data_IF_661238989297
#
_entry.id   IF_661238989297
#
_cell.length_a   1.000
_cell.length_b   1.000
_cell.length_c   1.000
_cell.angle_alpha   90.00
_cell.angle_beta   90.00
_cell.angle_gamma   90.00
#
_symmetry.space_group_name_H-M   'P 1'
#
loop_
_entity.id
_entity.type
_entity.pdbx_description
1 polymer ?
#
# COMPACT_ATOMS: atom_id res chain seq x y z
N UNK A 1 -25.18 -59.38 -2.10
CA UNK A 1 -24.70 -58.56 -0.88
C UNK A 1 -23.26 -57.69 -1.58
N UNK A 2 -23.57 -57.00 -2.09
CA UNK A 2 -22.75 -55.63 -2.61
C UNK A 2 -21.95 -55.02 -1.73
N UNK A 3 -20.41 -55.01 -0.98
CA UNK A 3 -19.95 -54.09 -0.50
C UNK A 3 -19.80 -52.99 -1.50
N UNK A 4 -20.30 -52.06 -0.62
CA UNK A 4 -19.95 -50.61 -1.30
C UNK A 4 -18.40 -49.87 -0.52
N UNK A 5 -17.36 -50.13 -1.46
CA UNK A 5 -16.21 -49.47 -1.26
C UNK A 5 -16.73 -47.76 -1.31
N UNK A 6 -16.56 -47.22 0.07
CA UNK A 6 -16.03 -45.51 0.24
C UNK A 6 -15.12 -45.48 -0.71
N UNK A 7 -15.41 -44.45 -1.44
CA UNK A 7 -13.99 -43.69 -2.22
C UNK A 7 -13.79 -42.94 -1.12
N UNK A 8 -12.53 -43.11 -0.69
CA UNK A 8 -11.15 -42.50 0.31
C UNK A 8 -11.32 -41.09 -0.79
N UNK A 9 -11.76 -40.28 -1.00
CA UNK A 9 -11.33 -38.60 -1.80
C UNK A 9 -9.89 -38.64 -1.40
N UNK A 10 -9.29 -38.38 -2.52
CA UNK A 10 -7.81 -38.44 -2.25
C UNK A 10 -7.63 -36.84 -1.61
N UNK A 11 -6.85 -36.75 -0.61
CA UNK A 11 -6.77 -35.76 0.33
C UNK A 11 -6.02 -34.82 -0.44
N UNK A 12 -6.37 -33.55 -1.21
CA UNK A 12 -5.69 -33.34 -1.90
C UNK A 12 -3.65 -32.33 -1.05
N UNK A 13 -2.54 -32.48 -1.95
CA UNK A 13 -1.39 -31.99 -1.78
C UNK A 13 -1.60 -30.63 -0.69
N UNK A 14 -1.23 -30.25 0.53
CA UNK A 14 -0.90 -28.49 0.59
C UNK A 14 -0.51 -27.62 -0.37
N UNK A 15 0.52 -28.36 -1.28
CA UNK A 15 1.03 -27.31 -2.43
C UNK A 15 -0.05 -27.13 -3.60
N UNK A 16 -1.22 -27.92 -3.88
CA UNK A 16 -1.98 -28.16 -5.07
C UNK A 16 -2.99 -26.50 -4.82
N UNK A 17 -3.20 -26.81 -3.70
CA UNK A 17 -4.33 -26.12 -2.72
C UNK A 17 -4.21 -24.53 -2.32
N UNK A 18 -2.80 -24.24 -2.75
CA UNK A 18 -1.81 -23.06 -2.62
C UNK A 18 -1.48 -23.02 -4.00
N UNK A 19 -1.43 -23.18 -5.22
CA UNK A 19 -1.53 -23.15 -6.46
C UNK A 19 -2.36 -22.85 -6.74
N UNK A 20 -3.63 -23.53 -6.66
CA UNK A 20 -4.94 -23.43 -6.71
C UNK A 20 -4.99 -21.79 -6.23
N UNK A 21 -5.18 -21.72 -5.17
CA UNK A 21 -5.20 -20.15 -4.89
C UNK A 21 -4.49 -19.46 -5.56
N UNK A 22 -3.33 -19.18 -5.92
CA UNK A 22 -2.59 -18.21 -6.95
C UNK A 22 -3.28 -18.41 -8.41
N UNK A 23 -3.34 -19.08 -9.05
CA UNK A 23 -4.52 -19.14 -10.38
C UNK A 23 -5.93 -18.69 -10.16
N UNK A 24 -6.17 -18.75 -9.19
CA UNK A 24 -7.87 -18.22 -9.01
C UNK A 24 -7.83 -16.64 -8.81
N UNK A 25 -6.63 -16.13 -7.99
CA UNK A 25 -6.48 -14.81 -7.59
C UNK A 25 -5.55 -14.10 -9.15
N UNK A 26 -5.31 -14.96 -9.93
CA UNK A 26 -4.49 -14.54 -11.45
C UNK A 26 -5.94 -14.30 -12.09
N UNK A 27 -6.97 -15.03 -12.26
CA UNK A 27 -7.75 -15.48 -13.13
C UNK A 27 -8.61 -14.15 -12.87
N UNK A 28 -9.07 -13.83 -11.37
CA UNK A 28 -9.81 -12.98 -11.37
C UNK A 28 -9.21 -11.17 -11.82
N UNK A 29 -7.98 -11.43 -10.85
CA UNK A 29 -7.27 -10.27 -11.26
C UNK A 29 -7.45 -9.51 -13.39
N UNK A 30 -7.11 -10.80 -13.71
CA UNK A 30 -7.51 -10.64 -15.49
C UNK A 30 -9.20 -10.43 -15.76
N UNK A 31 -10.13 -10.86 -15.12
CA UNK A 31 -11.53 -10.36 -15.05
C UNK A 31 -11.60 -8.73 -15.27
N UNK A 32 -11.21 -8.64 -13.78
CA UNK A 32 -11.11 -6.96 -13.19
C UNK A 32 -10.11 -6.23 -14.11
N UNK A 33 -9.44 -6.77 -15.02
CA UNK A 33 -8.97 -5.52 -16.00
C UNK A 33 -9.44 -5.57 -17.13
N UNK A 34 -10.43 -6.48 -17.18
CA UNK A 34 -11.62 -6.46 -18.55
C UNK A 34 -12.50 -5.52 -18.25
N UNK A 35 -13.23 -5.60 -17.04
CA UNK A 35 -14.21 -4.36 -16.49
C UNK A 35 -13.79 -3.19 -15.77
N UNK A 36 -12.35 -2.56 -15.45
CA UNK A 36 -11.86 -1.81 -15.77
C UNK A 36 -12.70 -0.42 -16.94
N UNK A 37 -12.99 -1.01 -17.93
CA UNK A 37 -14.06 -0.44 -19.34
C UNK A 37 -15.17 -0.03 -18.76
N UNK A 38 -15.93 -0.97 -18.36
CA UNK A 38 -17.18 -1.26 -17.87
C UNK A 38 -18.11 -0.84 -16.90
N UNK A 39 -17.04 -0.47 -15.89
CA UNK A 39 -17.60 -0.16 -14.19
C UNK A 39 -16.94 0.79 -13.36
N UNK A 40 -17.82 1.47 -12.59
CA UNK A 40 -16.85 2.75 -12.02
C UNK A 40 -15.82 2.39 -11.43
N UNK A 41 -14.83 3.37 -11.03
CA UNK A 41 -14.08 2.96 -10.23
C UNK A 41 -14.22 2.64 -8.63
N UNK A 42 -14.87 3.07 -8.23
CA UNK A 42 -15.27 2.37 -6.78
C UNK A 42 -15.68 0.98 -6.89
N UNK A 43 -16.17 0.45 -7.53
CA UNK A 43 -16.31 -1.01 -7.88
C UNK A 43 -15.18 -1.69 -7.94
N UNK A 44 -14.15 -1.70 -9.21
CA UNK A 44 -12.89 -1.63 -9.67
C UNK A 44 -12.50 -1.78 -7.98
N UNK A 45 -12.29 -1.10 -7.14
CA UNK A 45 -11.34 -1.13 -6.20
C UNK A 45 -11.67 -1.62 -5.50
N UNK A 46 -13.57 -1.92 -4.56
CA UNK A 46 -13.76 -2.84 -3.85
C UNK A 46 -13.69 -4.65 -4.28
N UNK A 47 -13.98 -4.68 -5.75
CA UNK A 47 -13.75 -5.80 -6.36
C UNK A 47 -11.89 -6.18 -5.91
N UNK A 48 -11.15 -5.25 -6.45
CA UNK A 48 -9.89 -5.56 -6.15
C UNK A 48 -9.93 -6.17 -4.83
N UNK A 49 -10.13 -5.49 -3.42
CA UNK A 49 -9.77 -5.76 -2.04
C UNK A 49 -10.62 -7.01 -1.76
N UNK A 50 -11.91 -7.34 -2.75
CA UNK A 50 -12.04 -8.65 -2.09
C UNK A 50 -11.16 -9.99 -2.68
N UNK A 51 -10.63 -9.55 -4.01
CA UNK A 51 -9.62 -10.60 -4.49
C UNK A 51 -8.69 -10.75 -3.70
N UNK A 52 -7.76 -9.75 -3.17
CA UNK A 52 -6.85 -9.54 -2.31
C UNK A 52 -7.02 -10.24 -0.82
N UNK A 53 -8.16 -9.86 -0.01
CA UNK A 53 -8.29 -10.63 0.99
C UNK A 53 -8.75 -12.32 0.67
N UNK A 54 -9.28 -11.90 0.11
CA UNK A 54 -9.66 -13.92 -0.32
C UNK A 54 -8.47 -14.50 -0.66
N UNK A 55 -7.55 -13.85 -1.67
CA UNK A 55 -6.12 -14.60 -1.41
C UNK A 55 -5.26 -15.01 -0.24
N UNK A 56 -5.26 -13.76 0.33
CA UNK A 56 -4.61 -13.78 2.05
C UNK A 56 -5.46 -15.13 2.54
N UNK A 57 -6.40 -15.29 2.69
CA UNK A 57 -7.68 -16.49 3.51
C UNK A 57 -7.08 -17.89 2.91
N UNK A 58 -7.28 -17.63 1.73
CA UNK A 58 -6.67 -18.91 1.05
C UNK A 58 -5.18 -20.19 1.12
N UNK A 59 -4.26 -18.84 0.81
CA UNK A 59 -3.22 -19.15 0.99
C UNK A 59 -2.43 -18.97 2.45
N UNK A 60 -2.41 -17.92 3.20
CA UNK A 60 -2.11 -17.69 4.09
C UNK A 60 -2.80 -17.69 5.74
N UNK A 61 -4.00 -18.42 5.09
CA UNK A 61 -5.08 -18.70 6.41
C UNK A 61 -4.97 -17.89 7.18
N UNK A 62 -5.03 -16.16 6.51
CA UNK A 62 -5.56 -15.26 7.14
C UNK A 62 -6.77 -14.83 7.08
N UNK A 63 -7.49 -14.30 8.64
CA UNK A 63 -9.06 -14.51 8.52
C UNK A 63 -9.14 -12.87 7.54
N UNK A 64 -10.28 -13.49 6.40
CA UNK A 64 -10.47 -12.39 5.81
C UNK A 64 -10.99 -10.89 6.10
N UNK A 65 -11.57 -10.80 7.37
CA UNK A 65 -12.33 -9.55 8.29
C UNK A 65 -11.25 -8.80 8.08
N UNK A 66 -10.07 -9.37 8.77
CA UNK A 66 -9.16 -8.50 9.02
C UNK A 66 -8.87 -7.39 7.81
N UNK A 67 -8.12 -5.82 8.31
CA UNK A 67 -7.70 -4.90 7.54
C UNK A 67 -6.17 -5.36 7.55
N UNK A 68 -6.09 -4.12 6.04
CA UNK A 68 -4.73 -4.65 5.41
C UNK A 68 -3.32 -4.40 6.47
N UNK A 69 -3.42 -3.59 7.63
CA UNK A 69 -2.80 -3.21 8.69
C UNK A 69 -2.68 -4.43 9.62
N UNK A 70 -3.54 -5.11 10.11
CA UNK A 70 -3.99 -5.94 10.81
C UNK A 70 -3.44 -7.53 9.91
N UNK A 71 -3.62 -7.76 8.60
CA UNK A 71 -3.17 -8.94 7.77
C UNK A 71 -1.51 -8.71 7.31
N UNK A 72 -0.94 -7.59 7.63
CA UNK A 72 0.67 -7.63 7.59
C UNK A 72 1.14 -8.11 8.87
N UNK A 73 0.80 -7.90 9.96
CA UNK A 73 0.94 -8.32 11.14
C UNK A 73 1.29 -9.60 11.28
N UNK A 74 -0.12 -10.10 10.95
CA UNK A 74 -0.45 -11.54 10.46
C UNK A 74 0.99 -12.49 9.61
N UNK A 75 1.15 -11.76 8.67
CA UNK A 75 2.33 -12.32 7.57
C UNK A 75 3.43 -12.12 8.15
N UNK A 76 3.72 -11.15 9.40
CA UNK A 76 5.62 -11.51 10.12
C UNK A 76 5.48 -12.69 10.51
N UNK A 77 3.94 -13.33 11.09
CA UNK A 77 4.44 -15.21 11.52
C UNK A 77 4.09 -16.39 11.23
N UNK A 78 3.63 -15.52 10.09
CA UNK A 78 3.27 -16.53 8.99
C UNK A 78 4.12 -16.95 7.32
N UNK A 79 4.84 -16.30 7.29
CA UNK A 79 5.73 -16.23 6.02
C UNK A 79 6.89 -16.29 6.84
N UNK A 80 8.07 -17.44 6.21
CA UNK A 80 9.07 -17.41 6.67
C UNK A 80 9.96 -16.92 6.01
N UNK A 81 9.93 -16.62 4.18
CA UNK A 81 10.69 -16.19 3.47
C UNK A 81 10.99 -14.70 3.41
N UNK A 82 12.00 -14.13 3.89
CA UNK A 82 11.62 -12.63 4.00
C UNK A 82 11.97 -11.46 3.03
N UNK A 83 11.96 -12.35 1.78
CA UNK A 83 11.64 -11.30 0.43
C UNK A 83 10.53 -11.42 0.15
N UNK A 84 9.65 -13.06 0.42
CA UNK A 84 8.30 -12.36 0.08
C UNK A 84 7.51 -11.60 1.07
N UNK A 85 7.99 -11.88 2.16
CA UNK A 85 7.26 -11.36 3.42
C UNK A 85 7.56 -9.86 3.20
N UNK A 86 8.88 -9.44 2.68
CA UNK A 86 8.87 -7.58 2.76
C UNK A 86 7.76 -6.80 1.30
N UNK A 87 7.70 -8.21 0.80
CA UNK A 87 7.11 -7.56 -0.83
C UNK A 87 5.46 -7.58 -0.09
N UNK A 88 5.08 -8.68 0.44
CA UNK A 88 3.60 -8.64 0.84
C UNK A 88 3.47 -7.57 2.11
N UNK A 89 4.52 -7.13 3.46
CA UNK A 89 3.85 -6.11 3.70
C UNK A 89 4.57 -4.87 2.98
N UNK A 90 5.00 -4.29 1.96
CA UNK A 90 5.10 -3.23 1.46
C UNK A 90 3.86 -3.15 0.33
N UNK A 91 3.47 -4.17 0.01
CA UNK A 91 2.34 -3.94 -0.54
C UNK A 91 1.12 -3.94 -0.11
N UNK A 92 0.86 -4.58 1.21
CA UNK A 92 -0.18 -4.01 2.02
C UNK A 92 -0.46 -2.55 2.46
N UNK A 93 0.48 -1.95 2.90
CA UNK A 93 0.85 -0.97 3.34
C UNK A 93 0.56 -0.17 2.23
N UNK A 94 0.86 -0.22 0.96
CA UNK A 94 0.45 0.32 -0.35
C UNK A 94 -1.43 0.33 -0.72
N UNK A 95 -1.59 -0.90 0.03
CA UNK A 95 -3.39 -0.76 -0.46
C UNK A 95 -4.13 -0.63 0.67
N UNK A 96 -3.30 -0.31 1.56
CA UNK A 96 -4.11 -0.03 3.25
C UNK A 96 -5.07 0.95 2.76
N UNK A 97 -4.68 2.06 2.06
CA UNK A 97 -4.97 3.28 1.54
C UNK A 97 -6.84 3.52 0.99
N UNK A 98 -7.20 2.28 0.41
CA UNK A 98 -7.87 1.14 0.01
C UNK A 98 -9.59 1.06 1.06
N UNK A 99 -8.92 0.91 1.77
CA UNK A 99 -9.75 0.47 3.64
C UNK A 99 -10.47 1.93 4.07
N UNK A 100 -9.72 2.79 3.80
CA UNK A 100 -10.22 3.54 4.82
C UNK A 100 -11.14 5.20 3.23
N UNK A 101 -12.48 4.57 3.92
CA UNK A 101 -13.39 4.74 2.65
C UNK A 101 -13.37 6.44 2.41
N UNK A 102 -13.52 7.12 1.32
CA UNK A 102 -13.66 8.05 0.50
C UNK A 102 -12.33 8.38 0.00
N UNK A 103 -11.51 7.63 -0.86
CA UNK A 103 -10.56 8.18 -1.53
C UNK A 103 -11.37 7.09 -3.07
N UNK A 104 -11.94 7.45 -4.14
CA UNK A 104 -12.24 7.04 -5.49
C UNK A 104 -10.70 7.11 -6.08
N UNK A 105 -10.30 5.77 -5.91
CA UNK A 105 -8.79 5.22 -6.67
C UNK A 105 -9.13 5.47 -8.32
N UNK A 106 -8.04 5.90 -8.79
CA UNK A 106 -8.28 6.13 -10.00
C UNK A 106 -8.04 4.53 -10.81
N UNK A 107 -8.30 4.44 -11.73
CA UNK A 107 -8.05 3.14 -12.79
C UNK A 107 -6.63 2.91 -12.64
N UNK A 108 -5.64 4.03 -13.11
CA UNK A 108 -4.32 3.76 -13.14
C UNK A 108 -3.79 3.56 -11.86
N UNK A 109 -4.39 3.56 -10.69
CA UNK A 109 -4.04 3.07 -9.11
C UNK A 109 -4.30 1.91 -8.92
N UNK A 110 -5.81 1.38 -9.68
CA UNK A 110 -5.72 -0.28 -9.41
C UNK A 110 -5.42 -0.68 -10.07
N UNK A 111 -5.00 -0.73 -11.88
CA UNK A 111 -4.27 -1.02 -12.48
C UNK A 111 -2.54 -1.56 -12.03
N UNK A 112 -2.42 -0.01 -11.55
CA UNK A 112 -0.20 -0.57 -10.60
C UNK A 112 -0.78 -1.69 -9.47
N UNK A 113 -2.14 -1.32 -8.25
CA UNK A 113 -1.75 -2.06 -7.09
C UNK A 113 -2.27 -3.78 -7.90
N UNK A 114 -2.91 -4.31 -9.02
CA UNK A 114 -3.32 -5.37 -9.69
C UNK A 114 -2.02 -5.33 -10.41
N UNK A 115 -1.12 -4.88 -11.21
CA UNK A 115 0.66 -5.15 -11.47
C UNK A 115 1.48 -5.78 -10.00
N UNK A 116 1.30 -4.83 -9.07
CA UNK A 116 2.20 -5.42 -8.03
C UNK A 116 1.69 -7.02 -7.34
N UNK A 117 0.46 -6.85 -7.27
CA UNK A 117 -0.37 -8.01 -6.92
C UNK A 117 0.13 -9.42 -7.53
N UNK A 118 0.31 -9.08 -9.20
CA UNK A 118 0.92 -10.54 -9.70
C UNK A 118 2.18 -10.88 -9.82
N UNK A 119 2.69 -9.53 -9.57
CA UNK A 119 4.62 -9.57 -8.88
C UNK A 119 4.17 -10.63 -7.81
N UNK A 120 3.74 -10.59 -6.47
CA UNK A 120 3.76 -11.24 -5.76
C UNK A 120 3.33 -12.46 -5.41
N UNK A 121 1.91 -12.75 -6.51
CA UNK A 121 1.62 -14.08 -6.81
C UNK A 121 2.91 -14.96 -7.53
N UNK A 122 3.51 -14.50 -8.47
CA UNK A 122 4.89 -15.30 -9.13
C UNK A 122 5.89 -15.69 -7.71
N UNK A 123 6.23 -14.71 -7.00
CA UNK A 123 7.20 -15.31 -6.06
C UNK A 123 6.40 -16.15 -5.13
N UNK A 124 5.51 -15.58 -4.63
CA UNK A 124 4.71 -16.78 -3.98
C UNK A 124 4.13 -18.14 -4.94
N UNK A 125 4.08 -18.15 -6.00
CA UNK A 125 4.24 -19.62 -6.91
C UNK A 125 5.60 -19.95 -7.10
N UNK A 126 6.56 -19.32 -7.29
CA UNK A 126 7.97 -20.38 -6.99
C UNK A 126 8.30 -20.80 -6.09
N UNK A 127 7.74 -20.62 -4.57
CA UNK A 127 8.03 -20.66 -3.56
C UNK A 127 7.14 -22.36 -3.11
N UNK A 128 5.57 -22.31 -3.58
CA UNK A 128 5.32 -22.67 -3.44
C UNK A 128 5.23 -24.29 -4.52
N UNK A 129 5.81 -24.40 -5.20
CA UNK A 129 6.63 -25.31 -5.78
C UNK A 129 6.96 -26.14 -5.13
N UNK A 130 7.36 -27.68 -5.17
CA UNK A 130 8.37 -28.79 -4.87
C UNK A 130 9.87 -28.43 -5.03
N UNK A 131 10.47 -27.99 -4.67
CA UNK A 131 12.33 -27.29 -5.36
C UNK A 131 12.48 -26.09 -5.61
N UNK A 132 11.86 -25.10 -5.12
CA UNK A 132 11.77 -23.85 -5.58
C UNK A 132 12.80 -22.81 -4.69
N UNK A 133 14.21 -23.39 -4.77
CA UNK A 133 14.83 -22.81 -4.11
C UNK A 133 15.75 -21.72 -5.73
N UNK A 134 15.53 -20.27 -5.35
CA UNK A 134 16.62 -19.54 -6.28
C UNK A 134 16.47 -19.57 -7.53
N UNK A 135 15.90 -18.67 -7.95
CA UNK A 135 15.90 -17.13 -9.60
C UNK A 135 15.00 -17.04 -9.82
N UNK A 136 14.81 -15.80 -10.27
CA UNK A 136 14.28 -14.96 -11.22
C UNK A 136 12.85 -14.25 -10.28
N UNK A 137 12.79 -13.45 -10.05
CA UNK A 137 12.01 -12.41 -9.78
C UNK A 137 12.92 -10.43 -9.31
N UNK A 138 14.25 -10.35 -9.87
CA UNK A 138 14.55 -9.34 -9.72
C UNK A 138 14.48 -8.23 -10.74
N UNK A 139 14.30 -8.48 -11.92
CA UNK A 139 14.12 -7.77 -12.72
C UNK A 139 13.28 -7.37 -13.99
N UNK A 140 12.21 -8.15 -13.06
CA UNK A 140 10.50 -7.77 -13.43
C UNK A 140 9.78 -6.40 -12.18
N UNK A 141 10.30 -6.23 -11.01
CA UNK A 141 9.51 -5.20 -9.86
C UNK A 141 10.62 -4.01 -10.42
N UNK A 142 11.68 -4.31 -10.14
CA UNK A 142 12.71 -3.11 -10.29
C UNK A 142 12.41 -2.19 -12.08
N UNK A 143 12.43 -2.75 -12.90
CA UNK A 143 11.99 -2.35 -14.16
C UNK A 143 10.62 -1.60 -14.61
N UNK A 144 9.52 -1.63 -13.26
CA UNK A 144 8.38 -1.48 -13.63
C UNK A 144 8.89 -0.41 -12.25
N UNK A 145 8.95 -0.57 -11.06
CA UNK A 145 9.38 0.57 -10.24
C UNK A 145 10.14 1.80 -11.12
N UNK A 146 10.68 1.99 -11.86
CA UNK A 146 11.16 2.26 -12.72
C UNK A 146 10.63 2.91 -13.74
N UNK A 147 9.78 2.43 -14.08
CA UNK A 147 8.63 2.98 -15.57
C UNK A 147 7.17 3.63 -14.44
N UNK A 148 7.47 3.55 -13.34
CA UNK A 148 5.86 3.84 -12.42
C UNK A 148 6.04 5.33 -11.56
N UNK A 149 7.96 5.70 -11.91
CA UNK A 149 7.91 6.92 -11.27
C UNK A 149 8.12 7.19 -9.55
N UNK A 150 8.11 5.58 -8.77
CA UNK A 150 8.01 5.61 -7.60
C UNK A 150 9.62 5.02 -6.99
N UNK A 151 10.50 5.47 -7.60
CA UNK A 151 12.15 5.66 -7.16
C UNK A 151 12.04 5.96 -5.36
N UNK A 152 12.40 4.95 -4.21
CA UNK A 152 12.27 5.29 -3.07
C UNK A 152 13.32 6.65 -3.04
N UNK A 153 13.81 7.49 -3.36
CA UNK A 153 14.21 8.59 -3.63
C UNK A 153 12.93 9.48 -3.42
N UNK A 154 12.19 9.65 -4.35
CA UNK A 154 11.07 10.66 -4.32
C UNK A 154 10.20 10.56 -3.00
N UNK A 155 9.87 9.28 -2.88
CA UNK A 155 9.08 9.36 -1.28
C UNK A 155 10.23 9.72 0.00
N UNK A 156 11.56 9.32 -0.02
CA UNK A 156 12.36 9.84 0.77
C UNK A 156 12.57 11.49 0.71
N UNK A 157 12.61 12.25 -0.19
CA UNK A 157 12.96 13.53 -0.68
C UNK A 157 10.99 13.96 0.26
N UNK A 158 10.29 13.48 -0.43
CA UNK A 158 8.48 14.13 0.48
C UNK A 158 8.77 14.18 1.83
N UNK A 159 9.02 12.77 2.54
CA UNK A 159 9.40 12.45 3.62
C UNK A 159 10.04 13.62 5.02
N UNK A 160 11.14 13.61 3.86
CA UNK A 160 12.07 14.87 4.28
C UNK A 160 11.55 16.36 4.32
N UNK A 161 11.22 16.66 3.15
CA UNK A 161 10.23 17.76 2.86
C UNK A 161 8.85 17.77 4.15
N UNK A 162 8.24 16.68 4.56
CA UNK A 162 6.84 16.94 5.56
C UNK A 162 7.88 17.30 7.01
N UNK A 163 8.89 16.27 7.51
CA UNK A 163 10.04 16.57 8.23
C UNK A 163 10.19 18.05 8.94
N UNK A 164 10.97 18.63 7.62
CA UNK A 164 11.59 19.59 7.12
C UNK A 164 10.08 20.93 7.96
N UNK A 165 8.81 20.72 7.32
CA UNK A 165 8.13 21.52 7.57
C UNK A 165 8.03 21.63 9.00
N UNK A 166 7.04 20.07 9.35
CA UNK A 166 6.92 19.80 10.71
C UNK A 166 8.00 20.69 11.73
N UNK A 167 9.73 20.79 11.50
CA UNK A 167 10.69 21.28 11.98
C UNK A 167 10.52 22.75 11.75
N UNK A 168 10.00 23.44 11.39
CA UNK A 168 9.79 24.76 10.68
C UNK A 168 8.89 25.29 11.59
N UNK A 169 7.53 24.70 11.08
CA UNK A 169 6.16 25.05 11.68
C UNK A 169 6.32 25.03 13.50
N UNK A 170 7.49 23.99 14.32
CA UNK A 170 8.04 23.96 15.60
C UNK A 170 8.74 25.28 15.94
N UNK A 171 9.66 25.70 14.75
CA UNK A 171 10.51 26.56 14.90
C UNK A 171 9.98 28.02 15.02
N UNK A 172 8.70 28.07 14.18
CA UNK A 172 7.90 29.51 14.12
C UNK A 172 6.64 29.32 15.74
N UNK A 173 6.44 28.38 16.18
CA UNK A 173 5.64 28.39 17.10
C UNK A 173 6.40 28.71 18.09
N UNK A 174 8.04 28.47 18.48
CA UNK A 174 9.09 28.68 19.49
C UNK A 174 8.89 30.31 19.31
N UNK A 175 9.56 31.28 18.02
CA UNK A 175 9.05 32.23 18.21
C UNK A 175 8.42 33.48 18.09
N UNK A 176 7.21 32.45 18.38
CA UNK A 176 5.68 33.10 18.50
C UNK A 176 5.83 32.92 20.04
N UNK A 177 6.18 31.77 20.74
CA UNK A 177 6.14 31.79 22.08
C UNK A 177 6.76 32.78 22.87
N UNK A 178 8.11 33.19 22.48
CA UNK A 178 9.11 34.02 23.04
C UNK A 178 9.19 35.42 22.42
N UNK A 179 8.32 35.80 21.84
CA UNK A 179 7.06 37.41 21.08
C UNK A 179 8.09 38.21 20.05
N UNK A 180 8.66 36.82 19.01
CA UNK A 180 9.37 37.47 18.07
C UNK A 180 9.03 37.07 17.01
N UNK A 181 7.48 38.20 16.65
CA UNK A 181 7.21 38.36 15.31
C UNK A 181 7.96 38.44 14.17
N UNK A 182 8.42 38.96 13.98
CA UNK A 182 9.29 39.53 13.23
C UNK A 182 10.72 37.82 12.80
N UNK A 183 10.74 37.35 13.19
CA UNK A 183 11.12 35.60 13.31
C UNK A 183 9.91 35.33 12.21
N UNK A 184 8.99 35.38 12.62
CA UNK A 184 8.23 34.25 12.39
C UNK A 184 7.57 34.15 10.86
N UNK A 185 7.16 35.51 10.52
CA UNK A 185 7.28 36.07 9.15
C UNK A 185 8.03 35.51 7.98
N UNK A 186 9.23 35.06 7.89
CA UNK A 186 10.00 34.04 7.06
C UNK A 186 9.95 32.88 7.38
N UNK A 187 9.84 32.36 8.63
CA UNK A 187 9.75 30.83 8.69
C UNK A 187 8.51 30.29 7.77
N UNK A 188 7.42 31.02 8.25
CA UNK A 188 5.60 30.58 7.43
C UNK A 188 6.46 31.25 6.15
N UNK A 189 7.41 31.67 5.11
CA UNK A 189 7.60 31.92 3.86
C UNK A 189 8.04 30.93 3.13
N UNK A 190 9.17 30.00 4.12
CA UNK A 190 9.52 29.10 3.77
C UNK A 190 8.68 27.69 3.81
N UNK A 191 8.11 27.44 4.92
CA UNK A 191 6.76 26.48 5.15
C UNK A 191 5.99 26.68 4.20
N UNK A 192 5.61 27.54 3.10
CA UNK A 192 4.84 27.77 1.93
C UNK A 192 5.89 27.35 0.71
N UNK A 193 6.98 27.99 0.88
CA UNK A 193 7.89 27.36 -0.26
C UNK A 193 7.89 25.67 -0.14
N UNK A 194 7.65 24.91 0.79
CA UNK A 194 8.27 23.44 1.40
C UNK A 194 7.15 22.68 1.08
N UNK A 195 5.58 23.30 0.99
CA UNK A 195 4.72 23.06 1.25
C UNK A 195 4.23 23.13 -0.73
N UNK A 196 4.49 23.82 -1.10
CA UNK A 196 4.44 23.79 -3.07
C UNK A 196 4.81 22.57 -3.60
N UNK A 197 5.81 21.96 -3.03
CA UNK A 197 6.50 20.42 -3.58
C UNK A 197 6.44 19.28 -2.89
N UNK A 198 5.38 19.54 -2.05
CA UNK A 198 4.43 18.38 -1.51
C UNK A 198 3.41 17.43 -2.28
N UNK A 199 3.06 16.02 -2.34
CA UNK A 199 1.73 15.95 -3.09
C UNK A 199 1.24 16.71 -2.57
N UNK A 200 -0.24 16.15 -3.07
CA UNK A 200 -1.51 16.64 -2.41
C UNK A 200 -2.13 15.74 -1.32
N UNK A 201 -1.76 14.83 -1.23
CA UNK A 201 -1.77 13.69 -0.10
C UNK A 201 -1.39 14.23 1.22
N UNK A 202 0.11 14.66 1.19
CA UNK A 202 1.10 14.68 2.10
C UNK A 202 0.59 16.41 2.56
N UNK A 203 0.31 17.22 1.37
CA UNK A 203 -0.53 18.45 1.31
C UNK A 203 -1.61 18.36 2.95
N UNK A 204 -2.75 17.57 2.17
CA UNK A 204 -3.61 17.51 3.89
C UNK A 204 -3.59 16.65 4.81
N UNK A 205 -1.80 16.76 5.37
CA UNK A 205 -1.65 16.09 6.47
C UNK A 205 -1.33 17.38 7.12
N UNK A 206 -0.38 18.48 6.35
CA UNK A 206 0.13 19.40 7.29
C UNK A 206 -0.83 20.69 6.53
N UNK A 207 -1.49 20.94 6.15
CA UNK A 207 -2.20 22.16 6.24
C UNK A 207 -3.09 22.86 6.65
N UNK A 208 -3.98 22.21 7.80
CA UNK A 208 -4.07 22.46 8.98
C UNK A 208 -3.25 23.22 9.96
N UNK A 209 -2.30 22.51 10.40
CA UNK A 209 -1.31 23.17 10.88
C UNK A 209 -0.40 24.19 10.48
N UNK A 210 -0.45 24.50 9.06
CA UNK A 210 0.09 25.44 8.65
C UNK A 210 -1.11 26.88 8.28
N UNK A 211 -2.35 26.18 8.38
CA UNK A 211 -3.31 27.49 8.76
C UNK A 211 -3.37 28.07 10.24
N UNK A 212 -3.47 27.05 10.96
CA UNK A 212 -2.99 27.64 12.24
C UNK A 212 -2.33 27.98 12.64
N UNK A 213 -1.09 27.87 12.23
CA UNK A 213 0.26 28.63 12.37
C UNK A 213 0.23 30.51 11.87
N UNK A 214 -0.18 30.15 11.09
CA UNK A 214 -0.97 31.20 10.07
C UNK A 214 -1.83 32.49 10.79
N UNK A 215 -2.60 31.91 10.89
CA UNK A 215 -3.52 32.71 12.09
C UNK A 215 -2.91 33.01 13.48
N UNK A 216 -2.38 32.42 13.93
CA UNK A 216 -1.41 32.75 15.19
C UNK A 216 -0.91 33.86 15.14
N UNK A 217 -0.18 34.04 13.82
CA UNK A 217 0.86 35.25 13.29
C UNK A 217 -0.04 36.30 13.73
N UNK A 218 -0.93 36.18 12.68
CA UNK A 218 -1.83 37.51 12.47
C UNK A 218 -2.96 37.70 13.77
N UNK A 219 -2.87 36.96 14.53
CA UNK A 219 -3.66 37.59 16.13
C UNK A 219 -2.59 38.28 16.35
N UNK A 220 -0.95 37.74 16.78
CA UNK A 220 0.47 38.76 17.25
C UNK A 220 1.08 39.97 16.65
N UNK A 221 0.41 39.97 15.38
CA UNK A 221 0.77 41.17 14.93
C UNK A 221 -0.14 42.38 14.71
N UNK A 222 -1.19 41.93 15.22
CA UNK A 222 -2.75 42.87 15.36
C UNK A 222 -2.63 43.49 16.95
#
# INVERSE_FOLDING_TARGET
MFMRMKKIGRRRRPSDFRLQAIENARHKIAVLKKSFALHLPEDNAIQFSHIVKKFFSSFFRIDYNLSYNEMKSEIEGKVSNEQLKQALASFLKSVSVMEFGGVTLSRRKISYFSQRFLSILSLAEVRARPGGEGSVIKKGIRAFEDRFGITEEKKKKEDEALERIYKLLLLGHKALSIGEISNSVPIYSEVRLAYSRLSEESKKKVHPDIIYFYKKIMKKAA
#
